data_IF_885356632549
#
_entry.id   IF_885356632549
#
_cell.length_a   1.000
_cell.length_b   1.000
_cell.length_c   1.000
_cell.angle_alpha   90.00
_cell.angle_beta   90.00
_cell.angle_gamma   90.00
#
_symmetry.space_group_name_H-M   'P 1'
#
loop_
_entity.id
_entity.type
_entity.pdbx_description
1 polymer ?
#
# COMPACT_ATOMS: atom_id res chain seq x y z
N UNK A 1 10.97 28.50 12.56
CA UNK A 1 9.99 29.03 13.24
C UNK A 1 10.16 30.80 14.56
N UNK A 2 9.93 30.07 15.44
CA UNK A 2 10.10 31.22 16.59
C UNK A 2 11.32 31.83 16.25
N UNK A 3 12.28 31.91 16.02
CA UNK A 3 13.47 32.82 15.85
C UNK A 3 13.45 33.28 14.45
N UNK A 4 12.80 32.78 13.60
CA UNK A 4 12.54 33.33 12.25
C UNK A 4 11.50 34.35 12.68
N UNK A 5 11.31 34.48 13.66
CA UNK A 5 9.19 35.87 13.65
C UNK A 5 10.23 37.02 14.36
N UNK A 6 11.18 37.00 14.83
CA UNK A 6 11.77 37.92 15.43
C UNK A 6 12.73 39.21 14.33
N UNK A 7 13.17 38.60 13.38
CA UNK A 7 14.38 39.29 12.31
C UNK A 7 13.35 39.49 11.36
N UNK A 8 12.11 39.63 10.81
CA UNK A 8 11.37 39.87 9.82
C UNK A 8 9.77 40.28 10.35
N UNK A 9 9.54 40.46 11.67
CA UNK A 9 8.73 40.63 11.94
C UNK A 9 7.59 41.49 11.99
N UNK A 10 8.18 42.97 10.83
CA UNK A 10 6.85 44.24 9.95
C UNK A 10 6.45 43.30 8.64
N UNK A 11 7.12 42.81 8.13
CA UNK A 11 7.19 41.95 6.60
C UNK A 11 6.13 40.45 7.12
N UNK A 12 6.30 40.17 8.28
CA UNK A 12 5.66 38.55 7.70
C UNK A 12 3.84 39.74 8.63
N UNK A 13 3.70 40.36 9.47
CA UNK A 13 2.41 41.23 9.65
C UNK A 13 2.01 41.94 8.89
N UNK A 14 2.56 41.95 8.11
CA UNK A 14 1.89 43.17 6.53
C UNK A 14 1.65 41.51 5.68
N UNK A 15 2.59 40.79 5.59
CA UNK A 15 1.93 39.50 5.07
C UNK A 15 0.36 38.46 5.30
N UNK A 16 0.59 38.57 6.57
CA UNK A 16 -0.75 37.79 7.01
C UNK A 16 -1.67 38.22 7.27
N UNK A 17 -2.11 39.69 7.25
CA UNK A 17 -2.52 40.67 7.60
C UNK A 17 -3.30 40.85 5.91
N UNK A 18 -3.13 41.13 5.12
CA UNK A 18 -3.10 40.42 3.73
C UNK A 18 -3.95 39.19 3.75
N UNK A 19 -3.59 38.65 3.97
CA UNK A 19 -4.53 37.02 4.16
C UNK A 19 -5.67 37.56 4.54
N UNK A 20 -5.70 38.16 6.25
CA UNK A 20 -6.73 38.24 6.87
C UNK A 20 -8.02 39.35 6.02
N UNK A 21 -7.06 40.49 5.31
CA UNK A 21 -7.90 41.38 4.21
C UNK A 21 -8.59 40.66 3.36
N UNK A 22 -8.56 39.34 2.76
CA UNK A 22 -9.36 38.59 1.93
C UNK A 22 -10.53 37.83 2.44
N UNK A 23 -10.40 38.08 3.74
CA UNK A 23 -11.99 37.38 4.70
C UNK A 23 -11.41 36.21 4.73
N UNK A 24 -12.70 35.78 5.82
CA UNK A 24 -12.63 34.17 6.16
C UNK A 24 -12.64 33.56 5.06
N UNK A 25 -11.63 32.48 4.61
CA UNK A 25 -11.70 31.78 3.39
C UNK A 25 -10.82 30.75 3.45
N UNK A 26 -10.66 29.48 2.04
CA UNK A 26 -9.35 28.81 2.34
C UNK A 26 -8.34 29.50 1.40
N UNK A 27 -7.45 29.65 1.20
CA UNK A 27 -5.94 30.16 0.91
C UNK A 27 -5.50 29.04 0.34
N UNK A 28 -5.23 28.91 -1.12
CA UNK A 28 -4.64 27.71 -2.36
C UNK A 28 -3.52 28.11 -1.89
N UNK A 29 -1.89 27.28 -2.07
CA UNK A 29 -0.65 27.35 -2.38
C UNK A 29 -0.58 28.69 -3.09
N UNK A 30 -1.40 28.52 -4.48
CA UNK A 30 -1.26 29.27 -5.48
C UNK A 30 -1.73 31.00 -4.84
N UNK A 31 -2.43 31.02 -4.09
CA UNK A 31 -2.90 32.72 -3.58
C UNK A 31 -1.75 32.95 -2.38
N UNK A 32 -1.13 32.01 -1.42
CA UNK A 32 -0.17 32.55 -0.38
C UNK A 32 1.29 32.87 -1.66
N UNK A 33 1.30 32.01 -2.42
CA UNK A 33 2.76 33.15 -3.71
C UNK A 33 2.12 33.85 -4.07
N UNK A 34 1.12 34.27 -4.61
CA UNK A 34 0.39 35.49 -4.96
C UNK A 34 0.52 36.45 -4.34
N UNK A 35 0.78 36.81 -2.71
CA UNK A 35 0.46 37.80 -2.01
C UNK A 35 1.94 38.26 -2.05
N UNK A 36 3.05 37.23 -1.35
CA UNK A 36 3.93 37.54 -1.36
C UNK A 36 4.93 38.04 -2.67
N UNK A 37 4.60 37.75 -3.74
CA UNK A 37 5.12 37.99 -4.87
C UNK A 37 4.73 39.72 -4.95
N UNK A 38 3.35 39.97 -4.89
CA UNK A 38 2.66 41.51 -4.45
C UNK A 38 3.52 42.11 -3.87
N UNK A 39 3.92 41.55 -2.65
CA UNK A 39 4.72 42.62 -1.31
C UNK A 39 5.77 42.83 -1.88
N UNK A 40 6.70 42.05 -2.39
CA UNK A 40 8.06 41.97 -2.53
C UNK A 40 7.99 43.16 -4.46
N UNK A 41 7.04 43.31 -5.09
CA UNK A 41 7.05 43.91 -5.92
C UNK A 41 6.82 45.67 -5.20
N UNK A 42 5.62 46.09 -4.62
CA UNK A 42 5.58 46.87 -4.01
C UNK A 42 6.51 47.43 -3.04
N UNK A 43 7.15 46.98 -2.72
CA UNK A 43 8.13 47.59 -1.51
C UNK A 43 9.60 46.64 -1.69
N UNK A 44 10.09 47.38 -2.31
CA UNK A 44 11.54 47.16 -2.30
C UNK A 44 13.02 46.79 -1.23
N UNK A 45 12.60 47.54 0.40
CA UNK A 45 12.67 47.29 1.36
C UNK A 45 12.09 45.23 1.82
N UNK A 46 11.23 45.28 0.76
CA UNK A 46 10.49 43.57 1.96
C UNK A 46 11.13 41.97 0.74
N UNK A 47 12.59 42.55 -0.26
CA UNK A 47 12.57 41.71 -0.91
C UNK A 47 13.68 41.10 0.37
N UNK A 48 13.90 41.38 1.31
CA UNK A 48 14.37 40.35 2.65
C UNK A 48 13.45 39.09 2.66
N UNK A 49 12.13 39.60 2.91
CA UNK A 49 11.10 38.78 2.82
C UNK A 49 11.32 37.55 2.46
N UNK A 50 11.61 37.57 0.96
CA UNK A 50 11.72 36.80 -0.29
C UNK A 50 12.77 35.78 -0.16
N UNK A 51 13.38 35.93 0.67
CA UNK A 51 15.47 34.70 1.57
C UNK A 51 14.62 34.53 2.50
N UNK A 52 13.31 34.95 3.46
CA UNK A 52 13.62 34.45 4.68
C UNK A 52 12.94 32.75 4.74
N UNK A 53 13.15 32.09 6.30
CA UNK A 53 12.65 31.12 6.11
C UNK A 53 11.42 30.56 6.30
N UNK A 54 10.83 31.81 6.78
CA UNK A 54 8.71 31.55 6.61
C UNK A 54 8.53 31.54 5.40
N UNK A 55 9.15 32.37 4.56
CA UNK A 55 8.47 32.08 3.02
C UNK A 55 9.28 30.55 2.44
N UNK A 56 10.30 30.47 2.63
CA UNK A 56 10.81 28.93 2.42
C UNK A 56 9.84 27.80 3.00
N UNK A 57 9.40 27.83 3.73
CA UNK A 57 8.23 26.87 4.76
C UNK A 57 7.27 27.14 3.80
N UNK A 58 6.95 28.46 3.88
CA UNK A 58 5.53 28.57 2.81
C UNK A 58 5.20 28.12 1.53
N UNK A 59 6.39 27.71 0.87
CA UNK A 59 6.84 26.97 -0.66
C UNK A 59 5.88 25.49 0.03
N UNK A 60 6.29 25.50 1.15
CA UNK A 60 5.60 23.80 1.30
C UNK A 60 4.27 23.91 1.92
N UNK A 61 3.66 25.40 2.14
CA UNK A 61 2.21 24.89 2.73
C UNK A 61 1.97 24.43 1.63
N UNK A 62 0.10 23.36 1.93
CA UNK A 62 -0.73 23.35 1.01
C UNK A 62 -2.18 23.89 1.18
N UNK A 63 -2.60 24.42 2.06
CA UNK A 63 -3.46 25.35 2.31
C UNK A 63 -3.11 26.11 3.56
N UNK A 64 -3.84 27.36 3.60
CA UNK A 64 -4.35 28.06 5.16
C UNK A 64 -5.74 28.55 5.31
N UNK A 65 -6.30 28.69 6.49
CA UNK A 65 -7.20 28.85 6.84
C UNK A 65 -7.31 29.87 7.23
N UNK A 66 -7.80 31.32 6.88
CA UNK A 66 -8.33 32.07 7.66
C UNK A 66 -9.65 32.27 8.43
N UNK A 67 -9.48 32.68 9.34
CA UNK A 67 -10.06 32.77 10.64
C UNK A 67 -9.43 33.97 11.45
N UNK A 68 -10.54 35.33 11.27
CA UNK A 68 -9.74 36.25 12.25
C UNK A 68 -9.91 36.47 13.72
N UNK A 69 -8.52 36.17 14.19
CA UNK A 69 -7.23 37.16 14.00
C UNK A 69 -6.08 35.72 13.58
N UNK A 70 -6.58 34.49 13.36
CA UNK A 70 -5.94 33.78 13.49
C UNK A 70 -5.86 32.96 11.90
N UNK A 71 -4.74 32.63 11.54
CA UNK A 71 -4.44 32.14 10.13
C UNK A 71 -3.63 30.59 10.30
N UNK A 72 -4.18 29.65 10.03
CA UNK A 72 -4.02 28.34 10.37
C UNK A 72 -3.50 27.62 9.32
N UNK A 73 -2.32 27.38 9.15
CA UNK A 73 -1.39 26.58 7.50
C UNK A 73 -1.49 25.01 7.79
N UNK A 74 -1.22 24.89 6.83
CA UNK A 74 -1.28 23.24 6.93
C UNK A 74 0.37 23.20 5.86
N UNK A 75 1.31 22.79 6.28
CA UNK A 75 2.52 22.22 5.65
C UNK A 75 3.12 21.42 5.62
N UNK A 76 3.66 20.58 4.79
CA UNK A 76 3.68 19.07 3.90
C UNK A 76 5.22 19.48 3.41
N UNK A 77 6.18 19.34 4.54
CA UNK A 77 7.52 19.38 4.16
C UNK A 77 8.01 18.31 3.24
N UNK A 78 7.70 17.13 3.34
CA UNK A 78 7.83 16.52 2.39
C UNK A 78 6.57 15.24 1.87
N UNK A 79 6.99 14.02 1.12
CA UNK A 79 5.75 13.47 1.37
C UNK A 79 5.79 12.52 2.59
N UNK A 80 3.91 12.37 2.59
CA UNK A 80 3.53 11.95 4.12
C UNK A 80 4.23 12.38 5.88
N UNK A 81 4.63 13.68 5.42
CA UNK A 81 4.79 14.47 6.83
C UNK A 81 4.30 15.65 6.70
N UNK A 82 3.02 15.46 7.41
CA UNK A 82 2.17 16.80 7.53
C UNK A 82 2.56 17.68 9.40
N UNK A 83 2.48 19.25 9.10
CA UNK A 83 2.85 19.90 9.97
C UNK A 83 2.13 21.43 10.05
N UNK A 84 0.99 21.33 11.17
CA UNK A 84 0.10 22.02 11.25
C UNK A 84 0.08 23.80 12.40
N UNK A 85 0.27 24.90 12.05
CA UNK A 85 0.54 25.83 12.73
C UNK A 85 -0.87 26.76 12.68
N UNK A 86 -0.85 27.28 13.42
CA UNK A 86 -1.69 28.37 13.83
C UNK A 86 -0.99 29.88 14.14
N UNK A 87 -0.79 30.91 13.58
CA UNK A 87 -0.59 32.53 13.99
C UNK A 87 -1.96 33.17 14.20
N UNK A 88 -1.50 33.75 15.39
CA UNK A 88 -2.20 35.45 15.70
C UNK A 88 -1.55 35.96 14.87
N UNK A 89 -2.35 37.03 13.61
CA UNK A 89 -1.44 37.81 12.71
C UNK A 89 -1.02 38.88 14.07
N UNK A 90 -1.67 39.27 15.05
CA UNK A 90 -1.62 40.63 16.00
C UNK A 90 -0.58 40.54 17.03
N UNK A 91 -0.38 39.10 17.58
CA UNK A 91 1.00 39.12 18.38
C UNK A 91 1.82 38.44 18.09
N UNK A 92 1.86 37.71 16.80
CA UNK A 92 3.00 36.90 16.24
C UNK A 92 3.09 35.81 16.78
N UNK A 93 2.06 34.78 17.70
CA UNK A 93 2.39 33.75 18.48
C UNK A 93 2.11 32.66 17.27
N UNK A 94 2.96 31.55 17.51
CA UNK A 94 2.93 30.56 16.88
C UNK A 94 2.76 29.17 17.31
N UNK A 95 1.65 29.01 17.31
CA UNK A 95 1.28 27.52 18.39
C UNK A 95 1.04 26.31 17.14
N UNK A 96 1.83 25.44 17.16
CA UNK A 96 1.21 23.99 16.96
C UNK A 96 0.50 23.47 17.17
N UNK A 97 -0.63 22.48 16.01
CA UNK A 97 -2.04 22.21 16.46
C UNK A 97 -1.73 20.54 16.10
N UNK A 98 -2.98 20.04 16.57
CA UNK A 98 -2.86 18.87 15.89
C UNK A 98 -3.70 18.96 15.19
N UNK A 99 -4.08 17.07 14.28
CA UNK A 99 -5.20 17.00 13.21
C UNK A 99 -6.11 17.36 13.80
N UNK A 100 -6.18 17.31 14.50
CA UNK A 100 -7.88 17.50 15.13
C UNK A 100 -8.28 18.82 15.41
N UNK A 101 -7.21 19.40 16.33
CA UNK A 101 -7.46 21.21 16.18
C UNK A 101 -7.60 21.74 14.65
N UNK A 102 -6.37 21.12 13.88
CA UNK A 102 -6.73 21.84 12.42
C UNK A 102 -7.71 21.45 11.57
N UNK A 103 -8.34 20.41 11.77
CA UNK A 103 -10.10 20.11 11.21
C UNK A 103 -10.45 21.43 12.01
N UNK A 104 -11.23 21.19 12.83
CA UNK A 104 -11.96 22.04 14.05
C UNK A 104 -12.01 23.15 13.18
N UNK A 105 -11.26 23.71 13.00
CA UNK A 105 -10.64 25.15 12.34
C UNK A 105 -11.30 25.30 10.93
N UNK A 106 -11.36 24.06 9.99
CA UNK A 106 -11.83 23.85 8.95
C UNK A 106 -13.52 23.71 8.91
N UNK A 107 -13.90 23.32 9.72
CA UNK A 107 -15.56 22.91 10.10
C UNK A 107 -15.90 24.34 10.56
N UNK A 108 -15.00 24.90 11.50
CA UNK A 108 -15.42 26.86 12.32
C UNK A 108 -15.93 27.69 10.82
N UNK A 109 -15.23 27.29 9.86
CA UNK A 109 -14.79 28.41 8.67
C UNK A 109 -16.48 27.79 7.74
N UNK A 110 -17.28 26.59 8.33
CA UNK A 110 -18.15 26.55 7.52
C UNK A 110 -19.95 26.56 8.08
N UNK A 111 -19.33 26.02 9.36
CA UNK A 111 -20.60 26.30 10.36
C UNK A 111 -20.12 26.77 11.57
N UNK A 112 -19.18 27.52 11.88
CA UNK A 112 -19.33 28.23 12.61
C UNK A 112 -19.05 27.83 14.38
N UNK A 113 -18.61 28.65 14.89
CA UNK A 113 -18.57 27.84 16.45
C UNK A 113 -19.23 26.82 16.59
N UNK A 114 -18.76 25.20 16.63
CA UNK A 114 -19.68 24.26 16.86
C UNK A 114 -19.42 23.94 18.68
N UNK A 115 -20.59 23.39 19.35
CA UNK A 115 -20.50 23.70 20.50
C UNK A 115 -20.39 22.29 21.10
N UNK A 116 -20.57 21.20 20.15
CA UNK A 116 -20.50 19.76 20.02
C UNK A 116 -19.67 19.26 20.90
N UNK A 117 -19.51 18.81 21.69
CA UNK A 117 -17.91 17.94 22.40
C UNK A 117 -18.04 16.67 21.95
N UNK A 118 -18.74 15.79 20.86
CA UNK A 118 -19.12 14.85 20.57
C UNK A 118 -18.96 13.80 19.09
N UNK A 119 -18.08 15.27 18.60
CA UNK A 119 -18.03 14.72 17.69
C UNK A 119 -17.09 13.58 17.09
N UNK A 120 -17.74 12.51 16.13
CA UNK A 120 -17.45 11.68 15.49
C UNK A 120 -16.38 11.89 14.83
N UNK A 121 -14.94 11.16 15.72
CA UNK A 121 -13.10 11.40 14.99
C UNK A 121 -12.99 9.71 14.81
N UNK A 122 -12.47 9.60 13.37
CA UNK A 122 -12.10 8.14 12.69
C UNK A 122 -10.70 8.08 13.09
N UNK A 123 -10.17 7.67 14.03
CA UNK A 123 -8.77 7.12 13.90
C UNK A 123 -8.41 5.82 13.87
N UNK A 124 -7.74 5.62 12.77
CA UNK A 124 -7.25 4.64 12.34
C UNK A 124 -5.39 3.88 12.77
N UNK A 125 -4.78 4.98 13.65
CA UNK A 125 -3.64 4.84 14.43
C UNK A 125 -3.17 3.59 14.99
N UNK A 126 -4.14 3.98 16.10
CA UNK A 126 -4.16 2.79 16.91
C UNK A 126 -4.39 1.02 16.69
N UNK A 127 -5.08 1.01 15.37
CA UNK A 127 -5.18 -0.29 15.13
C UNK A 127 -4.39 -0.57 14.13
N UNK A 128 -3.40 0.09 13.88
CA UNK A 128 -2.33 -0.13 13.04
C UNK A 128 -0.90 -0.12 13.62
N UNK A 129 -0.99 0.20 14.93
CA UNK A 129 0.33 -0.09 15.75
C UNK A 129 1.29 -1.22 15.97
N UNK A 130 0.50 -2.40 15.86
CA UNK A 130 1.38 -3.44 15.32
C UNK A 130 2.07 -3.92 14.24
N UNK A 131 1.77 -3.17 13.35
CA UNK A 131 2.45 -3.16 11.58
C UNK A 131 3.83 -2.23 11.95
N UNK A 132 4.39 -2.72 11.36
CA UNK A 132 5.72 -1.64 11.17
C UNK A 132 5.75 -0.85 10.34
N UNK A 133 6.10 0.63 10.27
CA UNK A 133 5.89 1.37 8.94
C UNK A 133 7.13 2.05 8.99
N UNK A 134 7.66 2.46 7.63
CA UNK A 134 8.57 2.85 6.78
C UNK A 134 8.45 4.49 7.16
N UNK A 135 10.01 5.09 7.52
CA UNK A 135 9.54 6.18 7.81
C UNK A 135 10.38 7.11 6.31
N UNK A 136 11.29 6.41 5.67
CA UNK A 136 11.12 6.71 4.36
C UNK A 136 10.35 7.38 3.34
N UNK A 137 10.28 8.35 3.02
CA UNK A 137 9.27 8.64 1.62
C UNK A 137 9.63 7.56 0.80
N UNK A 138 10.80 7.85 -0.12
CA UNK A 138 11.18 6.82 -0.86
C UNK A 138 10.79 5.58 -0.73
N UNK A 139 10.34 5.01 0.43
CA UNK A 139 9.61 3.58 0.93
C UNK A 139 7.82 3.48 0.52
N UNK A 140 7.58 5.02 -0.21
CA UNK A 140 6.41 4.70 -0.51
C UNK A 140 6.12 3.86 -1.45
N UNK A 141 4.92 2.86 -1.90
CA UNK A 141 4.75 2.39 -2.42
C UNK A 141 5.64 0.47 -2.65
N UNK A 142 6.47 0.69 -1.43
CA UNK A 142 7.08 -0.51 -1.68
C UNK A 142 7.13 -1.54 -0.46
N UNK A 143 5.77 -1.49 0.00
CA UNK A 143 5.12 -1.92 1.19
C UNK A 143 5.53 -3.68 1.25
N UNK A 144 5.58 -4.24 0.13
CA UNK A 144 5.96 -5.86 0.28
C UNK A 144 7.55 -5.64 0.33
N UNK A 145 8.57 -5.44 0.09
CA UNK A 145 9.59 -5.12 0.25
C UNK A 145 9.92 -5.04 1.84
N UNK A 146 9.19 -3.96 2.27
CA UNK A 146 9.39 -3.60 3.81
C UNK A 146 9.26 -5.22 4.90
N UNK A 147 7.82 -5.84 4.11
CA UNK A 147 6.77 -6.66 4.96
C UNK A 147 8.16 -7.88 5.10
N UNK A 148 8.65 -8.15 3.25
CA UNK A 148 9.39 -9.07 3.58
C UNK A 148 11.08 -8.86 4.40
N UNK A 149 11.15 -8.20 4.38
CA UNK A 149 11.94 -7.52 5.55
C UNK A 149 12.49 -8.09 7.24
N UNK A 150 10.85 -7.49 6.79
CA UNK A 150 10.35 -7.52 8.64
C UNK A 150 10.30 -8.99 8.51
N UNK A 151 9.08 -9.85 7.96
CA UNK A 151 9.41 -10.75 8.12
C UNK A 151 10.75 -12.09 8.40
N UNK A 152 11.52 -11.90 7.44
CA UNK A 152 13.08 -12.32 7.14
C UNK A 152 13.34 -12.59 8.54
N UNK A 153 13.37 -11.04 9.31
CA UNK A 153 14.31 -11.15 10.35
C UNK A 153 13.52 -11.33 11.65
N UNK A 154 11.96 -11.43 11.52
CA UNK A 154 11.21 -11.97 12.51
C UNK A 154 11.76 -13.41 12.57
N UNK A 155 11.62 -14.26 11.39
CA UNK A 155 11.49 -15.15 11.26
C UNK A 155 13.27 -16.00 11.62
N UNK A 156 14.31 -14.83 11.60
CA UNK A 156 15.71 -15.57 12.31
C UNK A 156 15.88 -15.69 13.21
N UNK A 157 15.12 -14.92 13.90
CA UNK A 157 15.03 -14.46 15.49
C UNK A 157 14.21 -15.46 16.55
N UNK A 158 13.03 -16.22 16.07
CA UNK A 158 12.54 -17.18 16.79
C UNK A 158 11.93 -18.09 16.11
N UNK A 159 12.61 -19.61 16.61
CA UNK A 159 12.44 -20.69 15.65
C UNK A 159 10.55 -20.96 16.12
N UNK A 160 9.99 -20.13 16.50
CA UNK A 160 8.49 -20.76 16.85
C UNK A 160 7.62 -19.89 15.82
N UNK A 161 8.51 -18.71 14.86
CA UNK A 161 7.82 -18.55 14.32
C UNK A 161 7.66 -18.84 13.02
N UNK A 162 8.28 -19.87 12.79
CA UNK A 162 8.33 -20.83 11.43
C UNK A 162 7.12 -21.62 11.45
N UNK A 163 6.51 -22.18 12.57
CA UNK A 163 5.37 -23.07 12.89
C UNK A 163 3.91 -22.35 11.81
N UNK A 164 3.62 -20.93 11.85
CA UNK A 164 2.92 -20.68 11.09
C UNK A 164 2.54 -21.20 9.46
N UNK A 165 3.63 -20.82 8.98
CA UNK A 165 4.79 -21.01 7.20
C UNK A 165 4.17 -22.44 7.20
N UNK A 166 4.89 -23.36 8.60
CA UNK A 166 4.24 -25.21 8.29
C UNK A 166 2.78 -25.12 8.39
N UNK A 167 2.18 -24.27 8.60
CA UNK A 167 0.84 -24.80 9.01
C UNK A 167 0.08 -23.86 8.05
N UNK A 168 0.92 -23.16 7.51
CA UNK A 168 0.06 -22.14 6.28
C UNK A 168 0.01 -23.71 4.73
N UNK A 169 1.46 -24.21 4.80
CA UNK A 169 1.80 -25.63 3.52
C UNK A 169 0.92 -26.37 4.20
N UNK A 170 0.56 -26.99 5.63
CA UNK A 170 0.05 -28.31 5.29
C UNK A 170 -1.72 -28.02 5.33
N UNK A 171 -1.83 -26.84 5.53
CA UNK A 171 -3.61 -26.71 5.30
C UNK A 171 -4.36 -26.34 4.05
N UNK A 172 -2.83 -26.10 2.78
CA UNK A 172 -3.04 -25.40 1.52
C UNK A 172 -3.80 -26.87 0.69
N UNK A 173 -4.92 -25.98 0.34
CA UNK A 173 -5.88 -27.27 -0.21
C UNK A 173 -6.54 -26.55 -1.39
N UNK A 174 -6.86 -27.21 -2.62
CA UNK A 174 -7.44 -26.82 -3.48
C UNK A 174 -8.53 -27.72 -4.50
N UNK A 175 -9.87 -27.61 -3.89
CA UNK A 175 -10.82 -28.19 -4.76
C UNK A 175 -10.66 -29.78 -3.83
N UNK A 176 -10.49 -29.88 -2.57
CA UNK A 176 -10.24 -30.67 -1.67
C UNK A 176 -8.76 -31.81 -1.48
N UNK A 177 -8.39 -31.33 -2.42
CA UNK A 177 -7.33 -32.25 -2.67
C UNK A 177 -6.04 -31.28 -1.94
N UNK A 178 -5.28 -31.80 -1.20
CA UNK A 178 -4.15 -31.89 -0.54
C UNK A 178 -2.59 -30.79 -1.48
N UNK A 179 -2.43 -29.79 -1.40
CA UNK A 179 -1.16 -29.38 -2.07
C UNK A 179 0.09 -28.98 -0.46
N UNK A 180 1.47 -28.74 -1.35
CA UNK A 180 2.57 -28.50 -0.56
C UNK A 180 3.13 -30.14 0.63
N UNK A 181 2.21 -29.96 1.39
CA UNK A 181 2.41 -30.40 2.68
C UNK A 181 1.49 -31.40 3.27
N UNK A 182 1.68 -32.80 3.70
CA UNK A 182 0.48 -33.81 4.12
C UNK A 182 0.67 -33.95 5.57
N UNK A 183 0.06 -34.51 6.21
CA UNK A 183 -0.29 -34.77 7.21
C UNK A 183 1.00 -35.43 7.44
N UNK A 184 2.09 -35.89 7.19
CA UNK A 184 3.03 -36.85 7.52
C UNK A 184 4.36 -35.75 8.34
N UNK A 185 3.64 -34.35 8.26
CA UNK A 185 5.22 -33.68 8.24
C UNK A 185 4.56 -32.74 9.94
N UNK A 186 4.40 -33.14 10.77
CA UNK A 186 3.48 -32.35 12.06
C UNK A 186 4.33 -31.00 12.67
N UNK A 187 5.46 -31.34 13.04
CA UNK A 187 6.58 -30.10 13.08
C UNK A 187 7.72 -29.64 12.29
N UNK A 188 8.12 -28.75 12.54
CA UNK A 188 9.38 -28.32 12.09
C UNK A 188 10.60 -29.24 11.42
N UNK A 189 10.57 -30.16 12.81
CA UNK A 189 12.28 -30.63 12.67
C UNK A 189 12.14 -31.76 11.66
N UNK A 190 11.00 -32.53 11.81
CA UNK A 190 10.15 -33.66 10.87
C UNK A 190 10.45 -33.04 9.43
N UNK A 191 9.26 -31.68 9.04
CA UNK A 191 9.61 -31.00 8.01
C UNK A 191 11.40 -30.92 7.38
N UNK A 192 12.70 -30.46 7.84
CA UNK A 192 13.73 -30.31 7.35
C UNK A 192 14.72 -31.87 7.19
N UNK A 193 13.81 -32.57 8.20
CA UNK A 193 14.33 -34.03 7.73
C UNK A 193 13.54 -34.28 6.62
N UNK A 194 12.50 -34.61 6.07
CA UNK A 194 11.71 -34.92 5.23
C UNK A 194 12.57 -33.93 3.75
N UNK A 195 12.69 -32.72 3.88
CA UNK A 195 13.51 -32.15 2.74
C UNK A 195 14.43 -32.24 2.57
N UNK A 196 15.63 -32.95 3.54
CA UNK A 196 16.80 -33.37 3.14
C UNK A 196 16.53 -34.61 2.61
N UNK A 197 15.75 -35.09 3.04
CA UNK A 197 15.36 -36.27 2.17
C UNK A 197 15.20 -36.10 0.62
N UNK A 198 14.67 -35.51 0.56
CA UNK A 198 13.91 -34.71 -0.49
C UNK A 198 15.36 -34.23 -1.75
N UNK A 199 15.39 -33.63 -1.11
CA UNK A 199 16.86 -32.92 -1.67
C UNK A 199 18.15 -33.99 -2.37
N UNK A 200 18.37 -35.22 -1.35
CA UNK A 200 19.17 -36.05 -1.86
C UNK A 200 18.27 -36.66 -2.82
N UNK A 201 17.33 -37.15 -2.35
CA UNK A 201 16.46 -38.12 -3.63
C UNK A 201 16.00 -37.57 -5.34
N UNK A 202 15.96 -36.09 -5.19
CA UNK A 202 15.84 -35.13 -6.53
C UNK A 202 17.24 -35.21 -7.14
N UNK A 203 18.61 -35.50 -6.20
CA UNK A 203 19.75 -34.93 -6.77
C UNK A 203 20.28 -36.16 -7.71
N UNK A 204 19.47 -37.06 -7.63
CA UNK A 204 19.48 -38.51 -8.47
C UNK A 204 18.60 -38.87 -9.73
N UNK A 205 18.05 -38.03 -10.11
CA UNK A 205 16.82 -37.92 -10.91
C UNK A 205 17.80 -36.98 -12.08
N UNK A 206 16.81 -36.99 -13.51
CA UNK A 206 17.38 -35.78 -14.51
C UNK A 206 16.55 -34.38 -14.11
N UNK A 207 17.13 -33.75 -14.42
CA UNK A 207 16.23 -32.51 -14.27
C UNK A 207 14.96 -32.23 -14.73
N UNK A 208 14.74 -32.89 -16.46
CA UNK A 208 13.87 -32.44 -16.99
C UNK A 208 12.77 -33.78 -16.56
N UNK A 209 12.87 -35.08 -15.42
CA UNK A 209 11.91 -35.95 -14.88
C UNK A 209 10.66 -34.94 -14.73
N UNK A 210 9.28 -35.77 -15.26
CA UNK A 210 8.51 -35.17 -15.11
C UNK A 210 7.72 -35.60 -13.74
N UNK A 211 7.21 -34.67 -12.70
CA UNK A 211 6.45 -34.78 -11.38
C UNK A 211 6.08 -36.29 -11.60
N UNK A 212 4.83 -36.62 -12.49
CA UNK A 212 4.50 -38.23 -12.76
C UNK A 212 5.52 -39.05 -12.16
N UNK A 213 6.49 -38.85 -12.45
CA UNK A 213 7.47 -40.23 -12.59
C UNK A 213 7.93 -40.70 -11.02
N UNK A 214 8.03 -39.64 -10.21
CA UNK A 214 8.54 -39.27 -9.23
C UNK A 214 7.60 -38.88 -7.32
N UNK A 215 6.01 -38.98 -8.48
CA UNK A 215 5.44 -38.55 -7.11
C UNK A 215 5.06 -39.15 -6.30
N UNK A 216 4.95 -40.73 -6.17
CA UNK A 216 4.56 -41.58 -5.14
C UNK A 216 6.28 -41.43 -4.05
N UNK A 217 6.97 -41.76 -4.41
CA UNK A 217 8.33 -41.71 -3.45
C UNK A 217 8.14 -40.09 -2.91
N UNK A 218 7.94 -39.05 -3.72
CA UNK A 218 7.41 -37.85 -2.56
C UNK A 218 6.51 -37.24 -1.57
N UNK A 219 5.44 -38.37 -1.91
CA UNK A 219 3.95 -37.88 -0.93
C UNK A 219 4.25 -39.09 0.12
N UNK A 220 5.61 -40.29 -0.65
CA UNK A 220 5.78 -41.12 1.00
C UNK A 220 6.80 -40.20 2.29
N UNK A 221 7.61 -38.93 1.34
CA UNK A 221 8.61 -38.30 1.85
C UNK A 221 7.57 -37.01 2.67
N UNK A 222 6.33 -36.76 2.13
CA UNK A 222 5.17 -36.26 3.18
C UNK A 222 4.71 -34.65 2.02
N UNK A 223 5.21 -34.60 0.70
CA UNK A 223 5.33 -33.96 -0.07
C UNK A 223 4.20 -34.47 -1.16
N UNK A 224 3.29 -33.49 -1.17
CA UNK A 224 2.10 -33.86 -2.15
C UNK A 224 2.66 -32.93 -3.63
N UNK A 225 0.98 -32.43 -4.35
CA UNK A 225 1.78 -31.50 -5.83
C UNK A 225 1.73 -30.08 -5.36
N UNK A 226 2.33 -29.44 -6.08
CA UNK A 226 2.64 -28.04 -5.92
C UNK A 226 4.23 -27.29 -6.17
N UNK A 227 5.48 -28.19 -6.24
CA UNK A 227 6.32 -28.24 -5.84
C UNK A 227 6.66 -27.33 -7.29
N UNK A 228 6.14 -28.53 -8.13
CA UNK A 228 7.40 -28.19 -9.62
C UNK A 228 6.34 -29.15 -10.89
N UNK A 229 6.40 -28.86 -11.79
CA UNK A 229 6.52 -29.91 -12.97
C UNK A 229 7.26 -30.65 -13.10
N UNK A 230 8.73 -30.43 -13.12
CA UNK A 230 9.72 -31.05 -13.34
C UNK A 230 10.49 -31.59 -11.92
N UNK A 231 11.67 -32.27 -11.78
CA UNK A 231 12.63 -32.72 -10.88
C UNK A 231 13.91 -31.19 -10.56
N UNK A 232 13.78 -30.63 -11.75
CA UNK A 232 14.99 -29.31 -11.32
C UNK A 232 13.91 -28.11 -10.77
N UNK A 233 12.79 -28.48 -11.04
CA UNK A 233 11.81 -26.78 -10.23
C UNK A 233 11.34 -27.65 -8.79
N UNK A 234 10.98 -28.74 -8.44
CA UNK A 234 10.84 -28.97 -7.45
C UNK A 234 12.32 -29.25 -6.63
N UNK A 235 13.11 -29.27 -6.83
CA UNK A 235 14.44 -29.27 -6.26
C UNK A 235 14.71 -28.03 -5.59
N UNK A 236 14.96 -26.97 -6.95
CA UNK A 236 14.61 -25.55 -6.80
C UNK A 236 13.78 -25.17 -5.50
N UNK A 237 12.96 -25.32 -5.53
CA UNK A 237 11.58 -25.13 -4.48
C UNK A 237 11.69 -25.79 -2.97
N UNK A 238 12.42 -27.03 -2.79
CA UNK A 238 12.87 -27.75 -1.87
C UNK A 238 14.13 -26.45 -0.86
N UNK A 239 15.34 -26.41 -2.33
CA UNK A 239 15.96 -25.76 -1.58
C UNK A 239 16.08 -24.27 -1.03
N UNK A 240 15.01 -23.20 -1.81
CA UNK A 240 14.43 -22.24 -1.46
C UNK A 240 13.76 -22.84 0.58
N UNK A 241 12.81 -23.41 0.38
CA UNK A 241 12.62 -23.86 1.80
C UNK A 241 13.84 -23.91 2.88
N UNK A 242 14.38 -24.45 2.62
CA UNK A 242 15.57 -25.46 3.19
C UNK A 242 16.14 -24.21 3.38
N UNK A 243 16.83 -22.92 2.86
CA UNK A 243 17.33 -22.23 3.12
C UNK A 243 16.12 -20.41 4.08
N UNK A 244 15.51 -20.96 3.72
CA UNK A 244 14.31 -20.29 4.69
C UNK A 244 13.84 -20.49 6.28
N UNK A 245 14.21 -22.09 6.42
CA UNK A 245 14.42 -22.65 7.57
C UNK A 245 16.11 -22.32 8.11
N UNK A 246 16.85 -22.39 7.69
CA UNK A 246 18.41 -22.06 7.91
C UNK A 246 18.72 -20.50 8.04
N UNK A 247 18.31 -20.18 7.74
CA UNK A 247 18.69 -18.61 7.41
C UNK A 247 17.69 -17.58 6.49
N UNK A 248 16.24 -17.32 6.80
CA UNK A 248 15.45 -16.90 6.12
C UNK A 248 15.95 -15.25 5.54
N UNK A 249 16.02 -14.77 4.20
CA UNK A 249 16.23 -13.78 3.71
C UNK A 249 15.06 -13.19 2.77
N UNK A 250 14.79 -12.08 2.53
CA UNK A 250 13.93 -11.42 1.69
C UNK A 250 13.75 -11.90 0.34
N UNK A 251 14.74 -12.05 -0.20
CA UNK A 251 14.38 -12.30 -1.48
C UNK A 251 13.71 -13.74 -1.79
N UNK A 252 14.67 -14.68 -0.91
CA UNK A 252 14.24 -16.23 -0.57
C UNK A 252 13.36 -16.34 -0.26
N UNK A 253 12.12 -16.03 0.67
CA UNK A 253 11.20 -15.62 1.27
C UNK A 253 10.04 -15.05 0.11
N UNK A 254 10.30 -13.96 -0.26
CA UNK A 254 9.78 -13.40 -1.62
C UNK A 254 9.67 -14.05 -2.85
N UNK A 255 10.72 -15.17 -3.07
CA UNK A 255 10.43 -15.81 -4.48
C UNK A 255 9.68 -17.27 -3.69
N UNK A 256 9.65 -17.59 -2.32
CA UNK A 256 9.78 -19.01 -2.68
C UNK A 256 7.92 -18.64 -2.48
N UNK A 257 7.10 -17.89 -1.66
CA UNK A 257 5.46 -17.21 -0.98
C UNK A 257 5.46 -17.16 -2.72
N UNK A 258 5.73 -16.25 -3.73
CA UNK A 258 5.48 -15.92 -4.45
C UNK A 258 5.26 -17.14 -5.84
N UNK A 259 5.64 -18.22 -5.60
CA UNK A 259 5.83 -19.51 -6.48
C UNK A 259 5.07 -20.30 -5.88
N UNK A 260 4.88 -20.43 -4.86
CA UNK A 260 3.59 -21.38 -3.86
C UNK A 260 2.25 -21.33 -5.00
N UNK A 261 1.54 -22.44 -5.20
CA UNK A 261 0.22 -22.30 -5.88
C UNK A 261 -0.89 -21.79 -5.89
N UNK A 262 -1.16 -20.24 -5.28
CA UNK A 262 -2.07 -19.44 -4.51
C UNK A 262 -3.92 -19.29 -5.29
N UNK A 263 -3.54 -18.71 -6.13
CA UNK A 263 -4.35 -18.03 -6.92
C UNK A 263 -4.69 -18.85 -8.45
N UNK A 264 -6.04 -19.67 -7.54
CA UNK A 264 -7.11 -20.37 -8.67
C UNK A 264 -8.11 -19.69 -9.01
N UNK A 265 -8.84 -19.35 -7.91
CA UNK A 265 -10.11 -18.40 -8.16
C UNK A 265 -10.10 -16.73 -7.93
N UNK A 266 -10.23 -16.16 -8.64
CA UNK A 266 -10.20 -14.80 -8.80
C UNK A 266 -11.50 -13.75 -9.07
N UNK A 267 -11.99 -13.27 -7.92
CA UNK A 267 -12.82 -12.71 -7.77
C UNK A 267 -12.25 -10.99 -8.23
N UNK A 268 -13.00 -10.01 -9.44
CA UNK A 268 -12.98 -8.41 -9.45
C UNK A 268 -14.48 -7.83 -9.05
N UNK A 269 -13.95 -6.76 -8.49
CA UNK A 269 -15.42 -5.96 -8.10
C UNK A 269 -15.35 -4.83 -8.73
N UNK A 270 -16.53 -4.42 -9.87
CA UNK A 270 -16.83 -2.97 -10.49
C UNK A 270 -17.76 -3.32 -10.53
N UNK A 271 -18.45 -2.64 -9.55
CA UNK A 271 -20.06 -2.10 -9.57
C UNK A 271 -21.07 -1.25 -10.42
N UNK A 272 -20.32 -0.18 -10.67
CA UNK A 272 -21.00 0.76 -11.07
C UNK A 272 -20.41 1.09 -13.05
N UNK A 273 -20.93 1.65 -13.69
CA UNK A 273 -21.33 2.11 -15.38
C UNK A 273 -21.48 0.71 -15.58
N UNK A 274 -21.63 1.07 -17.41
CA UNK A 274 -21.60 -0.52 -18.26
C UNK A 274 -20.56 -1.33 -18.17
N UNK A 275 -20.31 -2.18 -17.40
CA UNK A 275 -19.57 -3.05 -18.00
C UNK A 275 -20.05 -3.93 -19.10
N UNK A 276 -19.03 -4.07 -19.97
CA UNK A 276 -19.06 -4.84 -21.24
C UNK A 276 -17.62 -4.68 -22.12
N UNK A 277 -17.75 -5.58 -23.34
CA UNK A 277 -16.58 -5.95 -24.35
C UNK A 277 -16.95 -4.83 -24.85
N UNK A 278 -18.29 -4.26 -25.77
CA UNK A 278 -18.31 -3.59 -26.90
C UNK A 278 -19.91 -2.73 -26.55
N UNK A 279 -19.75 -1.30 -27.37
CA UNK A 279 -21.06 -0.62 -27.09
C UNK A 279 -21.03 0.09 -26.05
N UNK A 280 -20.12 -0.42 -24.70
CA UNK A 280 -19.74 0.55 -23.85
C UNK A 280 -19.14 1.83 -23.04
N UNK A 281 -18.34 1.93 -23.97
CA UNK A 281 -17.28 3.32 -24.09
C UNK A 281 -18.30 4.23 -24.32
N UNK A 282 -17.78 5.51 -23.68
CA UNK A 282 -18.18 6.48 -23.82
C UNK A 282 -19.53 6.71 -23.12
N UNK A 283 -20.78 5.47 -22.59
CA UNK A 283 -21.26 5.62 -21.43
C UNK A 283 -21.11 6.28 -20.12
N UNK A 284 -22.10 7.29 -19.32
CA UNK A 284 -22.12 7.50 -18.38
C UNK A 284 -21.40 6.66 -17.19
N UNK A 285 -20.27 6.79 -16.30
CA UNK A 285 -19.74 6.14 -15.78
C UNK A 285 -18.83 5.42 -16.12
N UNK A 286 -18.87 5.25 -17.45
CA UNK A 286 -18.10 4.09 -18.31
C UNK A 286 -16.79 4.69 -19.13
N UNK A 287 -15.49 4.43 -18.57
CA UNK A 287 -14.50 5.28 -19.26
C UNK A 287 -13.18 4.58 -18.84
N UNK A 288 -11.95 4.53 -18.66
CA UNK A 288 -10.69 3.66 -18.75
C UNK A 288 -10.77 2.58 -17.57
N UNK A 289 -11.39 2.65 -16.57
CA UNK A 289 -11.67 1.72 -16.03
C UNK A 289 -11.85 0.25 -16.36
N UNK A 290 -12.72 0.10 -17.47
CA UNK A 290 -13.60 -1.21 -17.98
C UNK A 290 -11.76 -1.30 -18.42
N UNK A 291 -11.31 -0.80 -19.90
CA UNK A 291 -10.42 -1.32 -20.46
C UNK A 291 -9.18 -1.84 -19.66
N UNK A 292 -9.17 -0.99 -18.17
CA UNK A 292 -7.50 -1.79 -17.36
C UNK A 292 -8.16 -2.75 -16.90
N UNK A 293 -9.44 -3.12 -16.70
CA UNK A 293 -9.94 -4.42 -16.22
C UNK A 293 -9.72 -5.63 -16.85
N UNK A 294 -10.39 -5.63 -18.18
CA UNK A 294 -10.04 -6.49 -19.27
C UNK A 294 -8.55 -6.49 -19.66
N UNK A 295 -8.33 -5.88 -19.68
CA UNK A 295 -6.87 -5.75 -19.90
C UNK A 295 -6.10 -6.95 -19.09
N UNK A 296 -6.13 -6.15 -17.72
CA UNK A 296 -5.85 -7.26 -16.68
C UNK A 296 -6.22 -8.25 -16.71
N UNK A 297 -7.26 -8.67 -16.40
CA UNK A 297 -7.69 -10.45 -16.12
C UNK A 297 -7.44 -11.32 -17.56
N UNK A 298 -6.62 -10.57 -18.70
CA UNK A 298 -6.32 -11.44 -20.30
C UNK A 298 -4.64 -11.55 -19.51
N UNK A 299 -4.02 -10.68 -18.96
CA UNK A 299 -2.58 -10.59 -18.74
C UNK A 299 -2.69 -11.92 -17.28
N UNK A 300 -3.39 -11.27 -16.19
CA UNK A 300 -3.83 -12.03 -15.02
C UNK A 300 -4.08 -14.04 -15.29
N UNK A 301 -4.69 -14.19 -16.29
CA UNK A 301 -5.41 -15.49 -16.66
C UNK A 301 -4.01 -16.22 -17.57
N UNK A 302 -3.43 -15.19 -18.20
CA UNK A 302 -2.06 -15.97 -18.48
C UNK A 302 -1.01 -16.47 -17.57
N UNK A 303 -0.67 -15.71 -16.55
CA UNK A 303 0.58 -15.74 -15.53
C UNK A 303 -0.23 -16.77 -14.58
N UNK A 304 -1.38 -17.08 -14.38
CA UNK A 304 -2.22 -18.06 -13.70
C UNK A 304 -2.08 -19.16 -13.85
N UNK A 305 -1.99 -19.19 -15.49
CA UNK A 305 -1.93 -20.48 -15.99
C UNK A 305 -0.57 -21.11 -16.71
N UNK A 306 -0.33 -20.24 -16.69
CA UNK A 306 2.09 -20.60 -16.12
C UNK A 306 2.55 -21.02 -14.89
N UNK A 307 1.98 -20.22 -14.04
CA UNK A 307 2.30 -20.44 -12.64
C UNK A 307 1.45 -22.28 -12.36
N UNK A 308 0.21 -22.42 -12.79
CA UNK A 308 0.04 -23.65 -12.46
C UNK A 308 0.58 -24.56 -13.17
N UNK A 309 0.74 -24.51 -14.26
CA UNK A 309 1.32 -25.63 -14.90
C UNK A 309 2.85 -25.85 -14.83
N UNK A 310 3.23 -24.02 -14.00
CA UNK A 310 4.80 -24.65 -13.50
C UNK A 310 4.71 -25.34 -12.16
N UNK A 311 3.70 -25.84 -11.54
CA UNK A 311 3.70 -25.97 -10.22
C UNK A 311 3.22 -27.23 -10.27
N UNK A 312 3.05 -27.93 -11.85
CA UNK A 312 2.69 -29.40 -11.99
C UNK A 312 1.25 -29.43 -11.73
N UNK A 313 0.53 -28.82 -11.18
CA UNK A 313 -0.86 -28.79 -11.01
C UNK A 313 -1.67 -28.63 -12.37
N UNK A 314 -2.97 -29.66 -12.75
CA UNK A 314 -3.81 -29.48 -13.55
C UNK A 314 -5.44 -28.26 -13.48
N UNK A 315 -4.61 -27.20 -13.27
CA UNK A 315 -6.13 -26.92 -12.49
C UNK A 315 -6.43 -26.10 -13.71
N UNK A 316 -7.80 -25.67 -14.13
CA UNK A 316 -7.85 -24.65 -15.01
C UNK A 316 -8.67 -23.23 -13.80
N UNK A 317 -7.90 -22.09 -13.89
CA UNK A 317 -8.08 -21.21 -13.13
C UNK A 317 -9.42 -20.51 -13.49
N UNK A 318 -9.83 -19.24 -12.83
CA UNK A 318 -11.47 -18.58 -12.95
C UNK A 318 -10.98 -17.83 -12.55
N UNK A 319 -11.56 -16.42 -13.15
CA UNK A 319 -11.50 -14.91 -12.90
C UNK A 319 -13.12 -14.59 -13.24
N UNK A 320 -13.96 -14.41 -12.33
CA UNK A 320 -15.35 -13.61 -12.43
C UNK A 320 -14.99 -12.43 -11.93
N UNK A 321 -15.45 -11.40 -12.93
CA UNK A 321 -15.76 -9.82 -12.65
C UNK A 321 -17.08 -9.63 -12.32
N UNK A 322 -17.36 -9.09 -10.99
CA UNK A 322 -19.00 -8.92 -10.40
C UNK A 322 -19.14 -7.99 -10.79
N UNK A 323 -19.95 -7.57 -11.47
CA UNK A 323 -20.57 -5.94 -11.56
C UNK A 323 -21.95 -6.06 -11.35
N UNK A 324 -22.94 -4.64 -11.89
CA UNK A 324 -24.47 -4.70 -11.77
C UNK A 324 -25.13 -5.07 -12.83
N UNK A 325 -26.07 -6.08 -12.81
CA UNK A 325 -26.89 -6.36 -14.18
C UNK A 325 -27.82 -4.96 -14.22
N UNK A 326 -28.17 -4.71 -15.64
CA UNK A 326 -28.95 -3.29 -15.97
C UNK A 326 -29.33 -4.01 -16.71
N UNK A 327 -31.27 -4.41 -16.41
CA UNK A 327 -31.88 -5.06 -17.02
C UNK A 327 -32.42 -3.87 -18.61
N UNK A 328 -32.39 -3.05 -18.58
CA UNK A 328 -32.12 -1.71 -19.43
C UNK A 328 -31.12 -1.65 -20.23
N UNK A 329 -30.45 -2.86 -20.49
CA UNK A 329 -28.96 -2.09 -21.24
C UNK A 329 -28.86 -1.55 -22.43
N UNK A 330 -30.30 -1.22 -23.02
CA UNK A 330 -29.53 -0.22 -24.58
C UNK A 330 -28.82 -0.76 -25.58
N UNK A 331 -28.74 -2.11 -25.96
CA UNK A 331 -28.29 -2.60 -26.80
C UNK A 331 -26.81 -3.13 -26.53
N UNK A 332 -26.98 -2.82 -25.27
CA UNK A 332 -25.23 -3.37 -24.68
C UNK A 332 -25.74 -4.66 -24.10
N UNK A 333 -24.75 -5.90 -23.82
CA UNK A 333 -24.71 -6.93 -22.90
C UNK A 333 -24.88 -6.82 -21.46
N UNK A 334 -25.20 -5.81 -20.95
CA UNK A 334 -25.29 -5.56 -19.64
C UNK A 334 -26.09 -6.47 -18.89
N UNK A 335 -27.07 -6.79 -19.41
CA UNK A 335 -28.17 -7.35 -18.95
C UNK A 335 -28.22 -8.67 -18.17
#
# INVERSE_FOLDING_TARGET
MQDTLSSCRNELISLLSRYIARGNGILQPHDLQDEVEKIVKEDEGMQKLKDSPFVKELESAKEAIVLPPFVSIAFRPSPGVWEYVRVNVFELNVDNLSVAEYLQFKEELVDGECTDNYVLELDFEPFNATFPRPTRSSSIGNGVQFLNRHLSSFMFHNKESLDPLLAFLRTHKYDGYAMMLNDRIHNISKLQSSLAKAEEFLSKLSPNTPYSDFEYELQGMGFERGWGDTAERVSKMVHLLLDILQAPDPNTLETFLGRIPMAFNVVIVSPHGYFGQANVLGLPDTAGQIVYILDQVRALEHEMLLRIQKQGLDVSPKILIVTRLIPEAQGTTCN
#
